data_IF_240672243953
#
_entry.id   IF_240672243953
#
_cell.length_a   1.000
_cell.length_b   1.000
_cell.length_c   1.000
_cell.angle_alpha   90.00
_cell.angle_beta   90.00
_cell.angle_gamma   90.00
#
_symmetry.space_group_name_H-M   'P 1'
#
loop_
_entity.id
_entity.type
_entity.pdbx_description
1 polymer ?
#
# COMPACT_ATOMS: atom_id res chain seq x y z
N UNK A 1 10.08 -14.95 -15.11
CA UNK A 1 9.14 -15.94 -15.76
C UNK A 1 9.29 -16.77 -13.65
N UNK A 2 8.10 -16.73 -13.72
CA UNK A 2 7.88 -17.76 -11.95
C UNK A 2 7.96 -19.41 -11.97
N UNK A 3 8.73 -20.03 -11.13
CA UNK A 3 8.65 -21.74 -11.09
C UNK A 3 8.65 -21.39 -9.33
N UNK A 4 7.66 -23.24 -9.24
CA UNK A 4 7.39 -23.50 -8.34
C UNK A 4 7.52 -24.76 -7.60
N UNK A 5 8.01 -25.54 -6.64
CA UNK A 5 8.52 -26.60 -6.08
C UNK A 5 7.02 -27.04 -5.72
N UNK A 6 6.27 -28.47 -6.28
CA UNK A 6 5.61 -29.35 -5.55
C UNK A 6 6.02 -30.31 -5.11
N UNK A 7 5.89 -30.44 -4.08
CA UNK A 7 5.63 -31.82 -2.94
C UNK A 7 4.47 -32.08 -2.48
N UNK A 8 4.09 -33.18 -2.27
CA UNK A 8 2.95 -33.75 -2.02
C UNK A 8 1.65 -33.08 -2.11
N UNK A 9 2.02 -32.53 -3.29
CA UNK A 9 0.66 -31.83 -4.03
C UNK A 9 0.05 -30.14 -3.14
N UNK A 10 1.74 -30.40 -2.81
CA UNK A 10 1.64 -28.37 -2.20
C UNK A 10 2.99 -27.99 -2.35
N UNK A 11 2.69 -26.43 -2.90
CA UNK A 11 3.77 -25.71 -3.16
C UNK A 11 5.05 -25.32 -1.80
N UNK A 12 5.62 -25.57 -2.09
CA UNK A 12 7.00 -25.77 -1.02
C UNK A 12 7.61 -24.40 -1.25
N UNK A 13 8.42 -23.98 -2.52
CA UNK A 13 9.02 -22.89 -2.73
C UNK A 13 8.56 -22.23 -3.90
N UNK A 14 8.87 -20.98 -4.27
CA UNK A 14 8.93 -20.24 -5.30
C UNK A 14 9.66 -19.30 -5.58
N UNK A 15 10.64 -19.28 -6.64
CA UNK A 15 11.57 -19.11 -7.54
C UNK A 15 11.34 -18.00 -8.97
N UNK A 16 11.32 -16.83 -8.73
CA UNK A 16 11.97 -16.18 -10.13
C UNK A 16 12.95 -16.27 -11.10
N UNK A 17 14.03 -17.31 -10.85
CA UNK A 17 14.86 -17.76 -11.59
C UNK A 17 15.03 -19.53 -11.72
N UNK A 18 15.65 -19.39 -12.63
CA UNK A 18 15.61 -21.37 -13.26
C UNK A 18 16.06 -22.02 -12.04
N UNK A 19 15.13 -23.03 -11.75
CA UNK A 19 15.70 -23.97 -10.83
C UNK A 19 16.90 -24.54 -10.84
N UNK A 20 17.81 -25.09 -9.83
CA UNK A 20 18.44 -26.11 -10.16
C UNK A 20 18.71 -26.87 -11.31
N UNK A 21 19.66 -28.01 -12.38
CA UNK A 21 19.30 -28.71 -12.67
C UNK A 21 19.10 -30.36 -11.90
N UNK A 22 18.45 -31.20 -12.76
CA UNK A 22 18.82 -32.50 -11.70
C UNK A 22 17.34 -32.19 -10.44
N UNK A 23 16.87 -31.26 -9.83
CA UNK A 23 15.60 -31.34 -9.34
C UNK A 23 14.69 -31.85 -9.83
N UNK A 24 13.57 -32.53 -9.09
CA UNK A 24 12.25 -32.62 -9.23
C UNK A 24 11.12 -31.66 -8.94
N UNK A 25 10.07 -31.47 -8.86
CA UNK A 25 8.87 -31.20 -8.78
C UNK A 25 8.70 -30.04 -9.21
N UNK A 26 9.80 -28.88 -9.68
CA UNK A 26 9.54 -27.86 -10.43
C UNK A 26 8.73 -27.58 -11.68
N UNK A 27 8.23 -26.76 -11.59
CA UNK A 27 7.08 -26.29 -12.99
C UNK A 27 6.94 -24.61 -12.86
N UNK A 28 6.59 -24.61 -14.00
CA UNK A 28 6.79 -23.23 -14.03
C UNK A 28 4.93 -22.37 -13.73
N UNK A 29 4.78 -21.16 -13.37
CA UNK A 29 3.72 -20.46 -13.25
C UNK A 29 3.76 -19.28 -13.66
N UNK A 30 2.17 -18.61 -13.61
CA UNK A 30 2.15 -17.37 -14.16
C UNK A 30 1.19 -16.57 -12.67
N UNK A 31 1.09 -15.86 -12.40
CA UNK A 31 0.76 -14.74 -11.26
C UNK A 31 -0.81 -14.34 -12.22
N UNK A 32 -2.15 -14.56 -11.89
CA UNK A 32 -3.19 -14.03 -12.01
C UNK A 32 -3.76 -12.74 -10.96
N UNK A 33 -3.62 -11.66 -11.15
CA UNK A 33 -3.80 -10.66 -10.63
C UNK A 33 -5.16 -10.04 -11.13
N UNK A 34 -6.42 -9.86 -10.45
CA UNK A 34 -7.60 -9.13 -10.82
C UNK A 34 -6.85 -7.64 -10.71
N UNK A 35 -7.81 -7.13 -11.44
CA UNK A 35 -7.79 -5.78 -11.58
C UNK A 35 -8.08 -5.23 -10.37
N UNK A 36 -7.87 -4.49 -9.88
CA UNK A 36 -8.79 -3.81 -8.29
C UNK A 36 -9.30 -2.67 -8.66
N UNK A 37 -10.23 -2.39 -7.84
CA UNK A 37 -10.85 -1.13 -7.62
C UNK A 37 -9.85 -0.21 -6.50
N UNK A 38 -11.03 1.23 -6.51
CA UNK A 38 -9.97 1.94 -5.27
C UNK A 38 -10.70 1.54 -4.18
N UNK A 39 -11.54 0.31 -4.28
CA UNK A 39 -12.28 0.01 -2.39
C UNK A 39 -11.60 -1.28 -2.22
N UNK A 40 -10.86 -2.19 -3.22
CA UNK A 40 -10.39 -3.12 -2.97
C UNK A 40 -8.91 -3.26 -2.91
N UNK A 41 -8.58 -4.41 -2.21
CA UNK A 41 -6.82 -4.93 -2.09
C UNK A 41 -7.33 -6.27 -2.16
N UNK A 42 -5.73 -6.79 -2.57
CA UNK A 42 -5.01 -8.39 -2.72
C UNK A 42 -5.43 -9.05 -1.17
N UNK A 43 -5.56 -10.02 -1.12
CA UNK A 43 -5.38 -10.91 0.10
C UNK A 43 -4.32 -12.04 -0.33
N UNK A 44 -4.27 -13.04 0.97
CA UNK A 44 -3.47 -14.14 0.56
C UNK A 44 -3.64 -14.79 -0.96
N UNK A 45 -2.34 -15.11 -1.51
CA UNK A 45 -2.65 -15.69 -2.82
C UNK A 45 -2.20 -17.29 -2.69
N UNK A 46 -2.93 -18.00 -3.45
CA UNK A 46 -3.19 -19.64 -3.64
C UNK A 46 -2.75 -20.05 -4.76
N UNK A 47 -2.33 -21.50 -4.78
CA UNK A 47 -1.69 -22.01 -5.89
C UNK A 47 -2.64 -23.03 -6.65
N UNK A 48 -3.13 -22.71 -8.01
CA UNK A 48 -3.92 -23.79 -8.47
C UNK A 48 -2.89 -24.73 -9.56
N UNK A 49 -2.81 -25.97 -9.02
CA UNK A 49 -1.50 -26.86 -9.29
C UNK A 49 -2.64 -27.52 -10.27
N UNK A 50 -3.57 -27.52 -10.62
CA UNK A 50 -4.03 -28.08 -11.48
C UNK A 50 -3.97 -27.49 -13.01
N UNK A 51 -3.45 -26.34 -13.14
CA UNK A 51 -3.27 -25.49 -14.18
C UNK A 51 -1.46 -25.81 -14.95
N UNK A 52 -1.32 -25.87 -15.55
CA UNK A 52 -0.08 -25.67 -16.61
C UNK A 52 0.20 -24.58 -17.22
N UNK A 53 0.46 -23.64 -17.33
CA UNK A 53 1.99 -23.46 -16.01
C UNK A 53 0.51 -23.14 -14.82
N UNK A 54 1.30 -23.98 -13.80
CA UNK A 54 0.49 -23.75 -12.69
C UNK A 54 0.52 -21.91 -12.05
N UNK A 55 -1.04 -21.69 -12.01
CA UNK A 55 -1.44 -20.61 -11.53
C UNK A 55 -1.40 -19.93 -10.39
N UNK A 56 -0.62 -18.84 -9.84
CA UNK A 56 -0.31 -18.24 -8.56
C UNK A 56 -1.98 -16.98 -8.82
N UNK A 57 -3.14 -17.76 -8.06
CA UNK A 57 -4.28 -16.93 -7.95
C UNK A 57 -3.83 -16.13 -6.61
N UNK A 58 -4.10 -14.42 -6.73
CA UNK A 58 -4.61 -13.65 -6.12
C UNK A 58 -6.25 -13.46 -5.22
N UNK A 59 -6.34 -13.49 -4.04
CA UNK A 59 -8.10 -12.80 -3.76
C UNK A 59 -8.01 -11.35 -3.68
N UNK A 60 -9.03 -11.45 -3.41
CA UNK A 60 -9.48 -9.96 -3.54
C UNK A 60 -10.61 -9.19 -2.06
N UNK A 61 -10.55 -8.46 -1.62
CA UNK A 61 -11.78 -7.91 -0.37
C UNK A 61 -11.53 -6.78 -0.71
N UNK A 62 -12.58 -6.41 -0.23
CA UNK A 62 -13.12 -5.00 -0.37
C UNK A 62 -12.61 -4.48 1.27
N UNK A 63 -12.24 -3.33 0.95
CA UNK A 63 -12.11 -2.08 1.64
C UNK A 63 -12.79 -1.30 2.30
N UNK A 64 -13.19 -1.52 3.54
CA UNK A 64 -13.99 -0.87 4.44
C UNK A 64 -13.45 0.05 4.40
N UNK A 65 -14.93 1.13 4.71
CA UNK A 65 -15.02 2.78 5.12
C UNK A 65 -13.96 3.27 5.82
N UNK A 66 -14.30 2.26 7.18
CA UNK A 66 -13.17 2.55 8.27
C UNK A 66 -11.26 2.57 7.76
N UNK A 67 -11.36 1.61 6.97
CA UNK A 67 -9.86 0.97 6.48
C UNK A 67 -9.20 2.35 5.52
N UNK A 68 -10.19 2.91 4.66
CA UNK A 68 -10.00 3.82 3.94
C UNK A 68 -9.95 5.41 4.74
N UNK A 69 -10.85 5.84 5.66
CA UNK A 69 -10.51 6.90 6.80
C UNK A 69 -9.41 6.44 6.68
N UNK A 70 -8.45 5.70 7.79
CA UNK A 70 -7.43 5.31 8.11
C UNK A 70 -6.61 6.00 7.12
N UNK A 71 -7.09 5.09 5.99
CA UNK A 71 -5.41 5.64 4.55
C UNK A 71 -5.54 6.94 4.64
N UNK A 72 -6.66 7.75 4.19
CA UNK A 72 -6.53 9.19 4.44
C UNK A 72 -6.33 9.88 5.34
N UNK A 73 -6.49 9.59 6.93
CA UNK A 73 -5.53 10.02 8.00
C UNK A 73 -4.09 10.03 8.14
N UNK A 74 -4.06 9.01 7.64
CA UNK A 74 -2.06 9.05 7.62
C UNK A 74 -1.58 9.79 6.34
N UNK A 75 -2.36 9.95 5.40
CA UNK A 75 -2.10 10.95 3.70
C UNK A 75 -1.74 12.37 4.93
N UNK A 76 -3.20 12.61 5.75
CA UNK A 76 -2.88 14.25 5.78
C UNK A 76 -2.11 14.64 6.59
N UNK A 77 -1.57 13.27 7.92
CA UNK A 77 -0.56 13.69 8.95
C UNK A 77 0.71 13.81 8.30
N UNK A 78 0.74 13.04 7.29
CA UNK A 78 2.06 12.54 6.77
C UNK A 78 2.19 14.30 5.71
N UNK A 79 1.15 14.57 5.39
CA UNK A 79 1.75 16.06 4.45
C UNK A 79 1.54 17.36 5.84
N UNK A 80 0.84 16.98 6.67
CA UNK A 80 1.30 17.99 8.08
C UNK A 80 2.77 17.67 8.67
N UNK A 81 3.37 16.35 9.01
CA UNK A 81 4.77 16.53 8.94
C UNK A 81 6.14 16.45 8.55
N UNK A 82 5.25 16.92 6.99
CA UNK A 82 6.04 17.29 5.46
C UNK A 82 6.45 18.74 6.04
N UNK A 83 4.90 19.04 6.38
CA UNK A 83 5.23 20.89 6.26
C UNK A 83 6.64 21.18 7.77
N UNK A 84 6.31 21.14 8.81
CA UNK A 84 6.82 20.99 10.30
C UNK A 84 8.25 20.72 10.32
N UNK A 85 8.38 19.35 9.08
CA UNK A 85 10.29 19.35 8.77
C UNK A 85 10.36 20.50 7.71
N UNK A 86 10.09 20.53 6.87
CA UNK A 86 10.34 21.63 5.86
C UNK A 86 10.65 22.91 6.78
N UNK A 87 10.04 23.58 7.77
CA UNK A 87 10.22 24.59 8.52
C UNK A 87 11.28 24.63 9.17
N UNK A 88 11.60 23.15 10.00
CA UNK A 88 12.62 23.04 10.97
C UNK A 88 14.25 22.65 10.30
N UNK A 89 14.05 22.11 8.94
CA UNK A 89 15.03 22.19 8.18
C UNK A 89 15.89 23.96 7.77
N UNK A 90 14.97 24.57 7.36
CA UNK A 90 15.54 25.94 7.34
C UNK A 90 16.32 26.11 8.49
N UNK A 91 15.75 26.19 9.62
CA UNK A 91 16.81 26.86 10.78
C UNK A 91 17.96 26.19 10.93
N UNK A 92 17.89 24.87 10.68
CA UNK A 92 19.40 23.97 10.70
C UNK A 92 20.04 24.17 9.61
N UNK A 93 19.49 24.05 8.34
CA UNK A 93 20.36 24.14 6.75
C UNK A 93 20.86 25.50 6.20
N UNK A 94 19.76 26.62 6.60
CA UNK A 94 19.81 27.73 6.11
C UNK A 94 20.39 28.89 6.88
N UNK A 95 20.58 28.37 7.96
CA UNK A 95 20.94 29.57 8.92
C UNK A 95 22.15 30.03 8.70
N UNK A 96 22.11 31.60 9.07
CA UNK A 96 21.41 32.16 10.19
C UNK A 96 20.33 33.25 9.19
N UNK A 97 20.24 32.82 7.41
CA UNK A 97 19.70 33.63 6.68
C UNK A 97 18.14 33.32 6.76
N UNK A 98 17.38 32.03 7.06
CA UNK A 98 15.97 31.67 7.22
C UNK A 98 16.18 30.57 8.37
N UNK A 99 14.66 31.53 9.57
CA UNK A 99 14.19 31.13 10.19
C UNK A 99 12.83 30.13 10.40
N UNK A 100 12.42 29.41 11.18
CA UNK A 100 11.43 28.41 11.34
C UNK A 100 10.13 29.54 11.64
N UNK A 101 9.23 29.36 10.81
CA UNK A 101 7.86 29.99 10.42
C UNK A 101 7.04 29.20 10.93
N UNK A 102 6.42 29.66 12.90
CA UNK A 102 5.46 29.16 13.40
C UNK A 102 3.74 29.58 12.37
N UNK A 103 4.21 30.87 11.82
CA UNK A 103 2.73 30.72 11.55
C UNK A 103 2.50 29.84 10.11
N UNK A 104 3.69 28.84 9.20
CA UNK A 104 3.14 28.21 8.09
C UNK A 104 2.99 27.21 8.84
N UNK A 105 3.74 26.78 9.76
CA UNK A 105 3.15 25.28 10.80
C UNK A 105 1.94 25.78 10.84
N UNK A 106 1.11 26.40 11.64
CA UNK A 106 -0.06 26.97 12.29
C UNK A 106 -1.37 26.80 11.17
N UNK A 107 -0.62 27.52 10.14
CA UNK A 107 -1.58 27.05 9.12
C UNK A 107 -1.78 25.94 8.63
N UNK A 108 -1.16 25.13 8.64
CA UNK A 108 -0.94 24.18 8.42
C UNK A 108 -2.18 22.76 9.15
N UNK A 109 -1.38 23.50 10.64
CA UNK A 109 -2.30 22.63 11.48
C UNK A 109 -3.36 22.62 11.62
N UNK A 110 -4.06 24.08 10.92
CA UNK A 110 -5.07 24.26 11.04
C UNK A 110 -6.15 23.65 9.70
N UNK A 111 -5.29 23.69 8.78
CA UNK A 111 -5.63 22.90 7.47
C UNK A 111 -5.83 21.35 8.20
N UNK A 112 -5.01 20.91 8.49
CA UNK A 112 -5.04 19.09 9.12
C UNK A 112 -6.35 19.19 10.21
N UNK A 113 -6.51 19.67 10.87
CA UNK A 113 -7.54 19.45 11.82
C UNK A 113 -8.81 19.64 11.13
N UNK A 114 -8.94 20.25 9.98
CA UNK A 114 -10.33 20.26 9.16
C UNK A 114 -10.53 19.68 8.30
N UNK A 115 -9.76 19.17 7.66
CA UNK A 115 -9.74 17.53 7.40
C UNK A 115 -9.74 16.36 7.84
N UNK A 116 -9.52 16.54 9.05
CA UNK A 116 -9.57 15.21 10.16
C UNK A 116 -10.83 15.58 10.60
N UNK A 117 -11.22 16.46 10.66
CA UNK A 117 -12.77 17.54 11.07
C UNK A 117 -13.75 16.23 10.05
N UNK A 118 -13.97 16.81 8.73
CA UNK A 118 -14.47 16.43 7.78
C UNK A 118 -14.76 14.95 7.38
N UNK A 119 -12.82 14.67 7.75
CA UNK A 119 -13.28 12.94 7.21
C UNK A 119 -13.89 12.37 8.68
N UNK A 120 -13.65 12.72 10.08
CA UNK A 120 -14.42 11.99 10.74
C UNK A 120 -16.20 11.79 10.57
N UNK A 121 -16.34 12.73 9.96
CA UNK A 121 -18.05 13.20 9.20
C UNK A 121 -18.21 12.41 8.02
N UNK A 122 -17.36 11.66 7.28
CA UNK A 122 -17.45 10.49 6.23
C UNK A 122 -18.33 9.36 6.69
N UNK A 123 -19.12 8.84 6.06
CA UNK A 123 -19.55 7.43 6.32
C UNK A 123 -19.92 6.02 5.53
N UNK A 124 -19.70 7.04 3.66
CA UNK A 124 -19.88 6.05 2.71
C UNK A 124 -18.16 6.52 2.08
N UNK A 125 -18.14 4.97 0.99
CA UNK A 125 -17.02 4.98 0.14
C UNK A 125 -17.59 6.48 -0.64
N UNK A 126 -18.88 6.88 -1.39
CA UNK A 126 -19.25 7.80 -2.42
C UNK A 126 -18.57 9.21 -1.84
N UNK A 127 -18.51 9.47 -0.11
CA UNK A 127 -18.16 10.45 0.23
C UNK A 127 -16.63 10.76 0.41
N UNK A 128 -15.88 9.53 0.66
CA UNK A 128 -14.29 9.37 0.15
C UNK A 128 -13.98 9.73 -1.13
N UNK A 129 -14.48 9.53 -1.88
CA UNK A 129 -14.33 8.76 -3.37
C UNK A 129 -14.19 10.85 -3.43
N UNK A 130 -15.12 11.47 -3.20
CA UNK A 130 -15.18 12.86 -3.22
C UNK A 130 -14.09 13.69 -2.65
N UNK A 131 -13.39 13.50 -2.15
CA UNK A 131 -12.59 13.83 -1.51
C UNK A 131 -11.21 14.72 -2.32
#
# INVERSE_FOLDING_TARGET
>A
MLFVKIVNNEVTQVWDTQPPAGESGWKSAIEVRPVLTSRQQYTEHSFDITKDPVEIVWGVREISVDERKGQYASRYKAAFQQVVNDEMRKEVDEFPTTQYDAAVVDAARVEFEAKMTALAAITTHEELDAL
#
